data_IF_096051105713
#
_entry.id   IF_096051105713
#
_cell.length_a   1.000
_cell.length_b   1.000
_cell.length_c   1.000
_cell.angle_alpha   90.00
_cell.angle_beta   90.00
_cell.angle_gamma   90.00
#
_symmetry.space_group_name_H-M   'P 1'
#
loop_
_entity.id
_entity.type
_entity.pdbx_description
1 polymer ?
#
# COMPACT_ATOMS: atom_id res chain seq x y z
N UNK A 1 20.76 13.04 9.70
CA UNK A 1 19.88 13.85 8.43
C UNK A 1 18.12 13.43 8.44
N UNK A 2 17.39 14.35 8.59
CA UNK A 2 16.48 13.92 9.07
C UNK A 2 15.57 14.23 8.07
N UNK A 3 14.49 12.84 7.89
CA UNK A 3 13.53 12.53 6.58
C UNK A 3 12.71 13.59 7.01
N UNK A 4 12.10 13.90 5.50
CA UNK A 4 11.10 14.72 5.47
C UNK A 4 9.59 14.59 6.33
N UNK A 5 9.57 15.31 7.15
CA UNK A 5 7.84 15.50 7.76
C UNK A 5 7.01 15.67 7.34
N UNK A 6 5.60 15.00 7.51
CA UNK A 6 4.82 14.89 6.35
C UNK A 6 3.60 16.25 6.97
N UNK A 7 3.22 17.13 6.48
CA UNK A 7 2.61 18.40 6.61
C UNK A 7 1.07 17.39 6.86
N UNK A 8 0.64 17.68 8.43
CA UNK A 8 -0.84 17.24 8.84
C UNK A 8 -1.58 18.54 8.24
N UNK A 9 -2.83 18.00 7.63
CA UNK A 9 -4.11 18.56 7.52
C UNK A 9 -4.97 18.55 9.09
N UNK A 10 -5.56 19.95 8.94
CA UNK A 10 -5.87 20.08 10.47
C UNK A 10 -7.35 19.17 10.73
N UNK A 11 -7.45 18.47 11.76
CA UNK A 11 -8.32 17.59 12.21
C UNK A 11 -8.23 16.07 12.77
N UNK A 12 -7.00 15.24 12.17
CA UNK A 12 -6.63 14.12 13.04
C UNK A 12 -6.70 14.00 14.54
N UNK A 13 -7.65 13.18 15.04
CA UNK A 13 -7.42 12.71 16.41
C UNK A 13 -5.93 12.10 16.39
N UNK A 14 -5.57 12.88 17.71
CA UNK A 14 -3.65 12.01 18.18
C UNK A 14 -4.03 10.65 18.43
N UNK A 15 -4.01 9.66 17.34
CA UNK A 15 -4.04 8.19 17.36
C UNK A 15 -2.43 7.67 17.81
N UNK A 16 -2.37 7.07 19.26
CA UNK A 16 -1.47 6.79 19.75
C UNK A 16 -1.43 5.71 19.38
N UNK A 17 -0.18 5.44 18.33
CA UNK A 17 0.23 4.32 17.61
C UNK A 17 0.99 3.66 18.16
N UNK A 18 1.13 2.57 18.84
CA UNK A 18 2.51 1.44 19.09
C UNK A 18 2.49 0.68 18.14
N UNK A 19 3.68 0.77 17.83
CA UNK A 19 4.44 -0.07 16.63
C UNK A 19 5.46 -1.23 16.80
N UNK A 20 5.07 -2.44 16.57
CA UNK A 20 6.26 -3.28 16.76
C UNK A 20 6.53 -3.59 15.58
N UNK A 21 8.39 -3.54 14.97
CA UNK A 21 8.57 -4.43 13.85
C UNK A 21 8.83 -3.16 13.08
N UNK A 22 8.97 -3.10 11.61
CA UNK A 22 8.90 -2.00 10.71
C UNK A 22 7.31 -1.49 10.09
N UNK A 23 7.04 -0.19 10.27
CA UNK A 23 5.62 -0.58 9.66
C UNK A 23 5.59 -0.08 8.18
N UNK A 24 6.70 -0.19 7.87
CA UNK A 24 6.73 0.19 6.26
C UNK A 24 6.66 -1.14 5.49
N UNK A 25 6.88 -2.12 6.29
CA UNK A 25 7.65 -3.56 5.36
C UNK A 25 6.44 -3.73 4.25
N UNK A 26 5.18 -3.12 4.34
CA UNK A 26 4.29 -3.52 3.13
C UNK A 26 4.63 -1.60 1.94
N UNK A 27 4.93 -1.94 1.18
CA UNK A 27 5.52 -1.06 0.18
C UNK A 27 4.13 -1.01 -1.07
N UNK A 28 3.52 0.07 -1.27
CA UNK A 28 2.10 -0.09 -2.28
C UNK A 28 2.74 0.20 -3.87
N UNK A 29 2.59 -1.10 -4.48
CA UNK A 29 3.06 -1.16 -5.56
C UNK A 29 1.58 -0.34 -6.26
N UNK A 30 0.44 -0.84 -5.94
CA UNK A 30 -0.77 -0.24 -7.50
C UNK A 30 -1.76 0.70 -6.23
N UNK A 31 -2.44 1.83 -6.44
CA UNK A 31 -3.96 1.78 -5.79
C UNK A 31 -4.69 2.57 -6.70
N UNK A 32 -5.95 1.89 -6.71
CA UNK A 32 -7.05 2.66 -7.22
C UNK A 32 -8.43 2.91 -6.33
N UNK A 33 -8.72 3.97 -6.89
CA UNK A 33 -10.52 3.99 -6.37
C UNK A 33 -11.22 4.51 -7.23
N UNK A 34 -13.01 4.54 -6.94
CA UNK A 34 -13.58 4.85 -7.38
C UNK A 34 -15.19 5.40 -6.90
N UNK A 35 -15.95 5.27 -7.37
CA UNK A 35 -17.24 5.51 -7.49
C UNK A 35 -18.29 5.06 -8.23
N UNK A 36 -18.84 3.80 -7.98
CA UNK A 36 -20.03 3.17 -8.63
C UNK A 36 -20.85 3.94 -9.32
N UNK A 37 -21.62 3.55 -10.28
CA UNK A 37 -23.20 4.22 -10.90
C UNK A 37 -24.19 4.59 -9.64
N UNK A 38 -24.39 3.74 -8.71
CA UNK A 38 -25.22 3.72 -7.52
C UNK A 38 -24.63 4.48 -6.29
N UNK A 39 -23.42 5.27 -6.56
CA UNK A 39 -22.81 6.23 -5.88
C UNK A 39 -22.04 5.46 -4.74
N UNK A 40 -21.59 3.83 -4.67
CA UNK A 40 -20.97 3.72 -4.01
C UNK A 40 -18.93 3.59 -3.87
N UNK A 41 -18.95 3.71 -2.59
CA UNK A 41 -17.36 4.21 -2.69
C UNK A 41 -16.17 2.51 -2.95
N UNK A 42 -15.67 2.36 -3.39
CA UNK A 42 -14.32 1.67 -3.39
C UNK A 42 -12.78 1.83 -3.73
N UNK A 43 -12.27 1.05 -3.41
CA UNK A 43 -10.83 1.21 -3.24
C UNK A 43 -10.09 -0.11 -3.37
N UNK A 44 -8.97 -0.31 -4.17
CA UNK A 44 -8.20 -1.67 -4.64
C UNK A 44 -6.86 -1.17 -4.06
N UNK A 45 -6.25 -2.11 -3.24
CA UNK A 45 -4.52 -1.64 -3.39
C UNK A 45 -3.95 -2.95 -3.99
N UNK A 46 -2.62 -2.60 -4.62
CA UNK A 46 -1.68 -3.75 -4.10
C UNK A 46 0.09 -3.55 -3.32
N UNK A 47 0.00 -4.46 -2.91
CA UNK A 47 1.41 -4.28 -1.49
C UNK A 47 2.34 -5.60 -1.68
N UNK A 48 3.24 -5.26 -1.26
CA UNK A 48 4.04 -6.16 -1.28
C UNK A 48 5.30 -6.20 -0.47
N UNK A 49 5.78 -7.16 0.23
CA UNK A 49 6.96 -7.06 1.54
C UNK A 49 7.78 -8.42 0.98
N UNK A 50 8.69 -7.87 1.03
CA UNK A 50 10.00 -8.72 0.72
C UNK A 50 10.41 -9.44 2.00
N UNK A 51 10.53 -10.84 1.89
CA UNK A 51 10.62 -11.58 3.23
C UNK A 51 11.76 -12.61 2.75
N UNK A 52 13.12 -12.10 2.24
CA UNK A 52 14.63 -12.64 1.92
C UNK A 52 14.18 -13.66 0.80
N UNK A 53 13.45 -14.78 0.64
CA UNK A 53 13.29 -15.65 -0.33
C UNK A 53 12.48 -15.19 -1.51
N UNK A 54 11.77 -14.60 -1.45
CA UNK A 54 10.33 -13.95 -2.15
C UNK A 54 9.75 -12.78 -1.57
N UNK A 55 8.92 -12.63 -2.10
CA UNK A 55 7.69 -11.67 -1.99
C UNK A 55 6.30 -11.91 -1.36
N UNK A 56 5.83 -11.67 -0.48
CA UNK A 56 4.40 -11.41 -0.02
C UNK A 56 3.72 -10.32 -1.16
N UNK A 57 2.55 -10.79 -1.83
CA UNK A 57 2.00 -10.04 -2.50
C UNK A 57 0.22 -10.04 -2.15
N UNK A 58 0.55 -8.75 -1.45
CA UNK A 58 -1.52 -8.86 -0.79
C UNK A 58 -2.69 -7.51 -2.05
N UNK A 59 -3.24 -8.44 -2.40
CA UNK A 59 -4.18 -7.33 -3.11
C UNK A 59 -5.60 -7.34 -1.85
N UNK A 60 -6.24 -5.97 -1.97
CA UNK A 60 -6.95 -5.98 -1.19
C UNK A 60 -8.29 -5.28 -1.94
N UNK A 61 -9.72 -4.88 -1.93
CA UNK A 61 -10.30 -4.51 -2.50
C UNK A 61 -11.55 -4.18 -1.41
N UNK A 62 -11.39 -2.68 -0.70
CA UNK A 62 -12.34 -2.32 0.09
C UNK A 62 -13.35 -1.66 -1.02
N UNK A 63 -14.77 -2.09 -0.20
CA UNK A 63 -16.18 -1.80 -1.30
C UNK A 63 -17.31 -0.83 -0.13
N UNK A 64 -17.78 0.18 -0.32
CA UNK A 64 -18.96 0.51 0.24
C UNK A 64 -20.35 -0.10 -0.09
N UNK A 65 -21.03 -0.73 1.17
CA UNK A 65 -22.13 -1.17 0.79
C UNK A 65 -23.07 -0.30 1.00
N UNK A 66 -24.26 -0.78 0.90
CA UNK A 66 -25.55 0.29 1.21
C UNK A 66 -26.24 0.67 2.38
N UNK A 67 -25.24 0.36 3.60
CA UNK A 67 -25.59 0.70 4.47
C UNK A 67 -24.47 1.70 4.98
N UNK A 68 -23.72 2.28 4.00
CA UNK A 68 -22.59 2.92 4.59
C UNK A 68 -21.12 2.48 4.95
N UNK A 69 -21.32 0.60 5.50
CA UNK A 69 -20.07 0.45 5.73
C UNK A 69 -19.31 0.24 4.43
N UNK A 70 -18.24 -0.55 5.25
CA UNK A 70 -17.41 -1.21 3.96
C UNK A 70 -17.04 -2.60 4.19
N UNK A 71 -17.01 -3.19 3.31
CA UNK A 71 -16.81 -4.52 3.27
C UNK A 71 -15.11 -4.73 2.47
N UNK A 72 -14.48 -5.84 2.97
CA UNK A 72 -13.19 -5.99 2.77
C UNK A 72 -13.01 -7.05 1.84
N UNK A 73 -12.58 -7.36 0.74
CA UNK A 73 -11.83 -8.77 0.09
C UNK A 73 -10.59 -8.84 0.30
N UNK A 74 -10.01 -9.31 0.64
CA UNK A 74 -8.26 -9.54 0.89
C UNK A 74 -7.99 -10.65 -0.08
N UNK A 75 -6.23 -10.94 -0.49
CA UNK A 75 -6.06 -11.99 -1.19
C UNK A 75 -4.14 -12.13 -0.86
N UNK A 76 -3.92 -12.84 -0.60
CA UNK A 76 -2.34 -12.68 -0.08
C UNK A 76 -1.32 -14.05 -0.69
N UNK A 77 -0.40 -14.09 -2.08
CA UNK A 77 0.22 -14.76 -2.00
C UNK A 77 1.91 -14.67 -1.89
N UNK A 78 2.55 -15.71 -2.40
CA UNK A 78 4.03 -15.59 -2.10
C UNK A 78 4.33 -16.16 -3.22
N UNK A 79 4.94 -15.25 -3.48
CA UNK A 79 6.05 -15.17 -5.01
C UNK A 79 7.11 -15.36 -4.71
N UNK A 80 7.87 -16.44 -4.93
CA UNK A 80 9.36 -16.85 -5.03
C UNK A 80 10.28 -16.10 -5.79
N UNK A 81 11.67 -16.34 -5.15
CA UNK A 81 12.70 -15.99 -5.95
C UNK A 81 13.13 -14.35 -5.60
N UNK A 82 14.82 -14.17 -6.25
CA UNK A 82 14.77 -12.76 -5.60
C UNK A 82 14.03 -11.70 -5.77
N UNK A 83 12.65 -11.80 -5.74
CA UNK A 83 11.72 -10.65 -6.18
C UNK A 83 11.49 -9.61 -4.93
N UNK A 84 11.93 -8.63 -5.29
CA UNK A 84 11.49 -7.61 -4.22
C UNK A 84 10.79 -6.33 -4.37
N UNK A 85 10.29 -5.18 -3.83
CA UNK A 85 9.58 -4.17 -3.85
C UNK A 85 10.71 -3.16 -4.12
N UNK A 86 11.13 -2.28 -5.55
CA UNK A 86 11.61 -1.53 -5.26
C UNK A 86 11.24 0.09 -6.20
N UNK A 87 11.62 1.05 -5.60
CA UNK A 87 11.44 1.91 -5.95
C UNK A 87 11.32 1.78 -7.66
N UNK A 88 9.99 2.74 -7.92
CA UNK A 88 9.94 3.71 -9.43
C UNK A 88 10.16 4.70 -9.58
N UNK A 89 11.24 5.86 -9.88
CA UNK A 89 11.25 7.11 -10.03
C UNK A 89 11.37 7.83 -11.36
N UNK A 90 10.92 8.57 -11.26
CA UNK A 90 10.97 9.72 -12.04
C UNK A 90 11.76 10.13 -12.71
N UNK A 91 12.32 10.77 -14.24
CA UNK A 91 13.39 11.69 -14.22
C UNK A 91 14.56 12.21 -13.64
N UNK A 92 13.54 12.55 -12.76
CA UNK A 92 14.19 13.75 -11.62
C UNK A 92 14.81 12.84 -10.71
N UNK A 93 14.70 11.44 -10.30
CA UNK A 93 14.78 10.80 -8.87
C UNK A 93 13.97 10.54 -8.16
N UNK A 94 12.85 11.06 -8.39
CA UNK A 94 11.72 11.38 -7.48
C UNK A 94 11.01 10.17 -7.12
N UNK A 95 10.77 9.35 -6.02
CA UNK A 95 10.23 8.26 -6.35
C UNK A 95 9.01 8.36 -6.09
N UNK A 96 8.10 7.36 -7.37
CA UNK A 96 6.81 8.18 -7.65
C UNK A 96 5.94 6.81 -7.85
N UNK A 97 6.66 5.32 -6.90
CA UNK A 97 5.96 4.30 -6.71
C UNK A 97 6.78 3.35 -6.40
N UNK A 98 6.30 2.06 -6.16
CA UNK A 98 7.03 0.35 -5.87
C UNK A 98 7.13 -0.18 -7.33
N UNK A 99 7.99 -1.21 -7.79
CA UNK A 99 7.27 -2.35 -8.32
C UNK A 99 8.21 -3.26 -8.67
N UNK A 100 7.77 -4.67 -8.69
CA UNK A 100 8.29 -6.27 -8.34
C UNK A 100 9.88 -5.77 -9.42
N UNK A 101 10.64 -5.55 -8.36
CA UNK A 101 11.99 -6.31 -9.33
C UNK A 101 12.94 -7.45 -8.87
N UNK A 102 13.90 -7.78 -9.35
CA UNK A 102 14.79 -8.53 -9.10
C UNK A 102 15.82 -8.33 -8.30
N UNK A 103 15.93 -8.50 -6.93
CA UNK A 103 17.22 -8.05 -5.96
C UNK A 103 18.48 -8.53 -6.72
N UNK A 104 19.39 -8.37 -6.76
CA UNK A 104 20.71 -8.22 -7.57
C UNK A 104 21.54 -8.50 -6.40
#
# INVERSE_FOLDING_TARGET
>A
MSGPSAKKSPGQSKDILESFGDPDAWKCLCSASGITEDGLKWRKFTKAMFVGTGCLVQVSTEMQNNNGQWDLAEAVTFVPGPTEPIPARDSKGKVTGYRLGVSR
#
